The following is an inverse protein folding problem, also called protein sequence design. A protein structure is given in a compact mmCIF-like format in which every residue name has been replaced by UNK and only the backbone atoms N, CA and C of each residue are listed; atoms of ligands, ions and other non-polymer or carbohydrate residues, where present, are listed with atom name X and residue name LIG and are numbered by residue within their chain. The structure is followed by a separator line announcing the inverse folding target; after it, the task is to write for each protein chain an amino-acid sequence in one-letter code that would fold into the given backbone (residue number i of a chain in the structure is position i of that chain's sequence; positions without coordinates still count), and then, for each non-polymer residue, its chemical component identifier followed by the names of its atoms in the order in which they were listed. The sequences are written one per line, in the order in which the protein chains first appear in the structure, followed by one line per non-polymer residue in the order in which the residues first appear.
data_IF_394272507119
#
_entry.id   IF_394272507119
#
_cell.length_a   1.000
_cell.length_b   1.000
_cell.length_c   1.000
_cell.angle_alpha   90.00
_cell.angle_beta   90.00
_cell.angle_gamma   90.00
#
_symmetry.space_group_name_H-M   'P 1'
#
loop_
_entity.id
_entity.type
_entity.pdbx_description
1 polymer ?
#
# COMPACT_ATOMS: atom_id res chain seq x y z
N UNK A 1 48.99 56.43 -8.45
CA UNK A 1 48.96 55.29 -9.18
C UNK A 1 48.86 54.26 -8.60
N UNK A 2 47.92 53.13 -7.06
CA UNK A 2 48.79 51.93 -6.94
C UNK A 2 47.07 51.55 -6.30
N UNK A 3 46.46 51.06 -7.55
CA UNK A 3 44.84 50.18 -7.02
C UNK A 3 45.29 48.69 -6.49
N UNK A 4 44.92 48.89 -5.22
CA UNK A 4 44.32 47.51 -4.17
C UNK A 4 43.28 47.02 -3.93
N UNK A 5 43.24 46.24 -5.09
CA UNK A 5 42.01 45.15 -5.45
C UNK A 5 41.95 44.52 -3.79
N UNK A 6 40.95 44.18 -3.59
CA UNK A 6 40.71 43.91 -1.98
C UNK A 6 40.27 42.30 -2.63
N UNK A 7 40.55 41.09 -2.69
CA UNK A 7 39.35 40.44 -3.45
C UNK A 7 39.12 39.49 -2.01
N UNK A 8 37.65 39.73 -1.53
CA UNK A 8 36.57 38.85 -0.79
C UNK A 8 36.72 37.70 -1.37
N UNK A 9 37.11 36.47 -1.28
CA UNK A 9 36.81 34.54 -1.14
C UNK A 9 36.08 34.71 -0.26
N UNK A 10 34.35 34.76 -0.35
CA UNK A 10 33.45 33.89 -0.04
C UNK A 10 33.53 32.61 0.06
N UNK A 11 33.98 31.91 1.01
CA UNK A 11 33.27 30.27 0.95
C UNK A 11 32.44 30.02 1.46
N UNK A 12 31.49 29.74 0.41
CA UNK A 12 30.13 28.77 0.96
C UNK A 12 30.49 27.66 1.45
N UNK A 13 30.47 27.40 2.77
CA UNK A 13 30.55 25.98 3.54
C UNK A 13 29.26 25.16 3.09
N UNK A 14 28.73 25.10 2.51
CA UNK A 14 27.43 24.02 1.90
C UNK A 14 26.95 22.91 2.92
N UNK A 15 26.32 23.41 4.27
CA UNK A 15 25.84 21.91 5.20
C UNK A 15 24.71 21.10 4.56
N UNK A 16 25.46 20.18 4.06
CA UNK A 16 24.14 18.99 3.58
C UNK A 16 24.17 18.17 4.77
N UNK A 17 22.63 19.02 5.48
CA UNK A 17 21.60 17.82 6.25
C UNK A 17 21.69 16.84 5.42
N UNK A 18 22.30 15.95 5.81
CA UNK A 18 22.12 14.28 5.22
C UNK A 18 20.49 14.00 5.83
N UNK A 19 19.34 13.82 6.11
CA UNK A 19 18.51 13.44 6.60
C UNK A 19 19.02 11.95 6.30
N UNK A 20 19.28 11.62 7.55
CA UNK A 20 19.71 9.76 7.89
C UNK A 20 18.35 9.31 7.87
N UNK A 21 18.21 8.02 6.94
CA UNK A 21 17.24 7.87 6.93
C UNK A 21 16.41 6.48 8.28
N UNK A 22 15.55 6.38 8.68
CA UNK A 22 15.42 5.77 10.00
C UNK A 22 15.89 4.06 10.16
N UNK A 23 16.31 3.48 10.74
CA UNK A 23 16.29 2.34 10.82
C UNK A 23 15.64 1.39 10.92
N UNK A 24 15.57 0.76 9.69
CA UNK A 24 14.44 -0.69 9.38
C UNK A 24 14.14 -1.55 9.96
N UNK A 25 15.19 -1.65 11.23
CA UNK A 25 14.81 -2.97 12.47
C UNK A 25 13.96 -1.99 13.65
N UNK A 26 13.86 -0.84 13.40
CA UNK A 26 13.50 -0.26 14.90
C UNK A 26 11.88 0.01 14.42
N UNK A 27 11.21 -0.34 13.13
CA UNK A 27 10.16 0.22 12.65
C UNK A 27 8.82 -1.20 12.73
N UNK A 28 7.74 -1.18 12.49
CA UNK A 28 6.71 -2.08 12.32
C UNK A 28 6.58 -2.08 10.79
N UNK A 29 6.22 -2.99 10.47
CA UNK A 29 5.77 -3.15 8.71
C UNK A 29 5.06 -2.25 8.19
N UNK A 30 3.81 -1.58 8.86
CA UNK A 30 2.84 -0.90 8.60
C UNK A 30 3.45 0.63 8.20
N UNK A 31 4.33 0.74 9.85
CA UNK A 31 5.25 2.28 9.53
C UNK A 31 6.69 1.99 8.33
N UNK A 32 6.90 1.20 7.52
CA UNK A 32 7.37 1.36 6.50
C UNK A 32 6.73 1.10 5.16
N UNK A 33 5.78 0.58 5.22
CA UNK A 33 4.87 0.74 4.13
C UNK A 33 4.23 2.25 4.14
N UNK A 34 4.02 2.67 5.46
CA UNK A 34 3.74 4.48 5.17
C UNK A 34 4.18 5.68 5.03
N UNK A 35 6.12 5.36 5.16
CA UNK A 35 6.74 5.96 4.64
C UNK A 35 7.74 6.70 5.67
N UNK A 36 7.83 5.98 6.99
CA UNK A 36 8.30 6.18 7.62
C UNK A 36 9.70 5.88 7.55
N UNK A 37 10.51 5.07 6.51
CA UNK A 37 12.02 5.49 5.74
C UNK A 37 12.18 6.81 5.36
N UNK A 38 11.67 7.53 4.73
CA UNK A 38 11.79 8.73 4.31
C UNK A 38 11.81 8.27 2.46
N UNK A 39 11.49 9.96 1.74
CA UNK A 39 11.26 9.58 0.20
C UNK A 39 12.14 9.04 -0.24
N UNK A 40 13.50 9.01 -0.10
CA UNK A 40 14.82 9.13 -0.48
C UNK A 40 15.34 7.25 -0.66
N UNK A 41 15.26 6.76 0.85
CA UNK A 41 15.20 5.36 1.10
C UNK A 41 14.12 4.42 0.39
N UNK A 42 12.86 5.24 -0.28
CA UNK A 42 12.42 3.93 -1.25
C UNK A 42 12.80 3.51 -2.76
N UNK A 43 13.78 4.73 -3.12
CA UNK A 43 14.70 4.05 -4.42
C UNK A 43 15.48 3.69 -4.20
N UNK A 44 16.39 3.45 -3.05
CA UNK A 44 17.42 2.40 -2.55
C UNK A 44 17.41 1.09 -2.87
N UNK A 45 18.81 0.59 -3.18
CA UNK A 45 18.99 -0.79 -3.40
C UNK A 45 18.20 -1.71 -2.15
N UNK A 46 18.31 -0.83 -1.03
CA UNK A 46 17.60 -1.95 0.07
C UNK A 46 16.34 -1.82 0.16
N UNK A 47 15.90 -0.56 -0.10
CA UNK A 47 14.10 -0.68 -0.30
C UNK A 47 13.54 -1.85 -1.71
N UNK A 48 14.25 -2.00 -2.43
CA UNK A 48 14.44 -2.67 -4.20
C UNK A 48 14.08 -4.50 -3.31
N UNK A 49 15.36 -4.12 -2.89
CA UNK A 49 15.88 -5.90 -2.08
C UNK A 49 14.62 -6.28 -0.85
N UNK A 50 13.89 -5.61 -0.36
CA UNK A 50 12.79 -5.71 0.40
C UNK A 50 11.69 -5.74 -0.45
N UNK A 51 11.07 -5.38 -1.71
CA UNK A 51 10.08 -4.81 -2.49
C UNK A 51 10.31 -6.55 -3.14
N UNK A 52 11.62 -7.30 -3.31
CA UNK A 52 11.36 -8.87 -4.21
C UNK A 52 11.32 -9.47 -3.01
N UNK A 53 11.15 -9.09 -1.92
CA UNK A 53 11.12 -10.19 -0.47
C UNK A 53 9.17 -9.79 -0.80
N UNK A 54 8.55 -8.48 -0.53
CA UNK A 54 7.17 -8.83 -0.65
C UNK A 54 6.49 -9.30 -2.01
N UNK A 55 7.20 -9.31 -3.33
CA UNK A 55 7.22 -10.07 -4.34
C UNK A 55 7.04 -11.54 -4.48
N UNK A 56 7.75 -11.57 -3.69
CA UNK A 56 8.14 -13.52 -3.44
C UNK A 56 7.25 -14.02 -2.49
N UNK A 57 6.38 -13.54 -1.73
CA UNK A 57 5.01 -14.06 -1.21
C UNK A 57 3.89 -13.58 -1.49
N UNK A 58 3.75 -12.42 -2.66
CA UNK A 58 2.34 -12.52 -3.29
C UNK A 58 1.78 -13.53 -3.67
N UNK A 59 0.58 -13.66 -3.29
CA UNK A 59 -0.44 -15.01 -3.48
C UNK A 59 -0.98 -14.79 -5.04
N UNK A 60 -1.03 -16.31 -5.74
CA UNK A 60 -1.47 -16.12 -6.85
C UNK A 60 -2.78 -15.35 -7.23
N UNK A 61 -3.43 -15.41 -6.50
CA UNK A 61 -4.43 -14.12 -6.43
C UNK A 61 -4.56 -12.71 -6.98
N UNK A 62 -3.03 -12.27 -6.68
CA UNK A 62 -2.46 -10.80 -6.21
C UNK A 62 -2.47 -10.26 -5.12
N UNK A 63 -3.33 -10.42 -3.65
CA UNK A 63 -2.77 -10.60 -2.30
C UNK A 63 -1.42 -10.78 -2.11
N UNK A 64 -2.06 -10.06 -0.32
CA UNK A 64 -0.93 -10.37 0.81
C UNK A 64 -1.73 -10.91 2.01
N UNK A 65 -1.09 -11.92 3.09
CA UNK A 65 -1.51 -12.34 4.16
C UNK A 65 -0.96 -11.24 5.13
N UNK A 66 -2.13 -11.13 6.79
CA UNK A 66 -1.46 -9.99 7.48
C UNK A 66 -0.59 -10.51 8.46
N UNK A 67 -0.40 -9.84 9.47
CA UNK A 67 0.46 -9.54 10.34
C UNK A 67 1.73 -10.31 10.63
N UNK A 68 2.41 -10.61 9.13
CA UNK A 68 3.92 -10.51 8.41
C UNK A 68 4.94 -9.23 9.10
N UNK A 69 5.65 -9.49 9.34
CA UNK A 69 6.85 -8.23 9.27
C UNK A 69 7.68 -8.45 8.21
N UNK A 70 7.65 -8.12 7.27
CA UNK A 70 8.21 -8.92 5.54
C UNK A 70 9.31 -8.28 5.62
N UNK A 71 9.80 -7.39 6.10
CA UNK A 71 10.82 -6.76 6.64
C UNK A 71 12.08 -7.70 7.99
N UNK A 72 11.87 -8.47 8.49
CA UNK A 72 12.09 -9.12 9.72
C UNK A 72 11.69 -10.07 9.44
N UNK A 73 11.78 -11.10 8.24
CA UNK A 73 11.06 -12.47 7.70
C UNK A 73 12.97 -13.58 8.68
N UNK A 74 12.61 -14.43 9.13
CA UNK A 74 13.66 -15.72 8.79
C UNK A 74 13.54 -16.32 7.61
N UNK A 75 14.62 -16.73 7.11
CA UNK A 75 14.34 -17.92 6.32
C UNK A 75 13.66 -18.76 6.18
N UNK A 76 13.33 -19.45 7.20
CA UNK A 76 11.68 -20.18 6.87
C UNK A 76 10.86 -19.76 7.62
N UNK A 77 10.60 -18.82 7.94
CA UNK A 77 9.24 -17.75 7.84
C UNK A 77 9.03 -17.57 6.46
N UNK A 78 9.86 -17.05 5.50
CA UNK A 78 10.57 -16.74 4.05
C UNK A 78 9.65 -17.82 3.68
N UNK A 79 10.22 -19.04 3.56
CA UNK A 79 10.27 -20.13 2.84
C UNK A 79 8.82 -20.70 2.96
N UNK A 80 7.82 -20.60 3.87
CA UNK A 80 6.37 -21.10 4.14
C UNK A 80 5.73 -20.19 3.81
N UNK A 81 5.67 -18.50 3.55
CA UNK A 81 4.79 -17.45 2.70
C UNK A 81 4.94 -18.09 1.33
N UNK A 82 6.19 -18.36 1.09
CA UNK A 82 6.73 -18.83 -0.60
C UNK A 82 5.62 -19.93 -0.96
N UNK A 83 5.61 -20.64 -0.16
CA UNK A 83 4.96 -21.97 -0.45
C UNK A 83 3.72 -21.72 -0.43
N UNK A 84 3.26 -21.05 0.56
CA UNK A 84 1.39 -20.58 1.06
C UNK A 84 0.81 -20.14 -0.11
N UNK A 85 1.77 -19.63 -1.47
CA UNK A 85 1.13 -18.87 -2.64
C UNK A 85 0.12 -18.84 -3.16
N UNK A 86 -0.53 -19.89 -2.94
CA UNK A 86 -1.90 -20.62 -3.47
C UNK A 86 -2.71 -20.31 -2.26
N UNK A 87 -2.65 -19.35 -1.20
CA UNK A 87 -3.85 -19.36 -0.40
C UNK A 87 -4.49 -18.22 -0.55
N UNK A 88 -5.75 -18.00 0.13
CA UNK A 88 -6.16 -16.94 0.10
C UNK A 88 -5.21 -15.53 0.30
N UNK A 89 -5.70 -14.51 0.19
CA UNK A 89 -5.48 -13.16 0.58
C UNK A 89 -6.26 -12.25 1.40
N UNK A 90 -5.73 -11.65 2.29
CA UNK A 90 -6.49 -10.74 3.51
C UNK A 90 -6.08 -9.28 2.99
N UNK A 91 -7.60 -8.41 3.71
CA UNK A 91 -7.77 -7.47 3.47
C UNK A 91 -8.06 -6.66 4.70
N UNK A 92 -7.96 -7.39 6.38
CA UNK A 92 -7.67 -7.08 7.46
C UNK A 92 -6.54 -6.61 8.07
N UNK A 93 -6.56 -5.89 8.88
CA UNK A 93 -5.19 -5.44 9.35
C UNK A 93 -3.94 -4.39 8.60
N UNK A 94 -5.05 -3.99 7.26
CA UNK A 94 -4.62 -3.39 6.22
C UNK A 94 -3.32 -4.17 5.47
N UNK A 95 -3.64 -5.28 5.58
CA UNK A 95 -3.43 -6.44 4.34
C UNK A 95 -3.62 -6.29 3.36
N UNK A 96 -2.75 -6.30 2.17
CA UNK A 96 -2.77 -6.29 0.83
C UNK A 96 -2.57 -4.85 0.46
N UNK A 97 -3.41 -3.81 1.08
CA UNK A 97 -3.47 -2.14 1.06
C UNK A 97 -1.66 -1.84 1.38
N UNK A 98 -1.43 -1.90 2.35
CA UNK A 98 -0.09 -1.92 2.80
C UNK A 98 0.75 -1.80 2.24
N UNK A 99 0.89 -3.31 1.51
CA UNK A 99 2.05 -3.87 0.66
C UNK A 99 2.03 -2.91 -0.94
N UNK A 100 0.76 -2.83 -1.24
CA UNK A 100 0.56 -1.50 -2.47
C UNK A 100 1.15 -0.49 -1.92
N UNK A 101 0.99 0.24 -1.03
CA UNK A 101 1.15 1.67 -0.81
C UNK A 101 2.93 1.30 -0.66
N UNK A 102 3.44 0.40 -0.05
CA UNK A 102 5.06 0.52 -0.20
C UNK A 102 5.38 -0.02 -1.68
N UNK A 103 4.55 -0.69 -2.53
CA UNK A 103 4.96 -1.10 -4.20
C UNK A 103 5.31 0.36 -5.08
N UNK A 104 3.89 0.86 -4.54
CA UNK A 104 3.98 2.38 -5.04
C UNK A 104 4.82 3.49 -4.64
N UNK A 105 5.39 3.47 -3.42
CA UNK A 105 6.54 4.78 -3.15
C UNK A 105 8.06 3.73 -4.09
N UNK A 106 8.15 2.60 -3.75
CA UNK A 106 9.37 1.86 -4.55
C UNK A 106 9.46 2.32 -5.75
N UNK A 107 8.07 2.06 -6.16
CA UNK A 107 8.23 1.94 -8.23
C UNK A 107 8.37 3.39 -8.35
N UNK A 108 7.74 4.66 -7.64
CA UNK A 108 8.00 5.73 -7.85
C UNK A 108 9.49 5.99 -7.66
N UNK A 109 10.59 5.60 -6.56
CA UNK A 109 11.95 5.90 -6.59
C UNK A 109 12.45 5.44 -7.75
N UNK A 110 12.51 4.28 -8.28
CA UNK A 110 13.87 3.43 -8.76
C UNK A 110 12.60 3.27 -10.40
N UNK A 111 11.57 3.43 -10.80
CA UNK A 111 10.44 2.80 -11.67
C UNK A 111 11.40 1.48 -12.68
N UNK A 112 11.11 0.42 -11.65
CA UNK A 112 11.21 -0.84 -12.01
C UNK A 112 9.92 -1.30 -12.28
N UNK A 113 9.78 -1.90 -13.45
CA UNK A 113 8.67 -2.56 -13.68
C UNK A 113 7.86 -3.30 -12.59
N UNK A 114 8.81 -4.49 -12.23
CA UNK A 114 8.16 -5.46 -11.59
C UNK A 114 7.31 -5.04 -10.64
N UNK A 115 7.45 -4.37 -9.68
CA UNK A 115 6.77 -3.68 -8.46
C UNK A 115 5.49 -2.66 -9.06
N UNK A 116 5.24 -2.02 -10.41
CA UNK A 116 4.11 -1.99 -10.98
C UNK A 116 2.92 -2.87 -11.39
N UNK A 117 3.75 -4.18 -11.85
CA UNK A 117 3.20 -5.35 -12.01
C UNK A 117 2.21 -5.97 -10.94
N UNK A 118 3.56 -6.08 -9.94
CA UNK A 118 2.96 -6.58 -8.77
C UNK A 118 1.52 -6.04 -7.66
N UNK A 119 1.82 -4.26 -7.93
CA UNK A 119 0.97 -3.60 -7.41
C UNK A 119 -0.35 -3.73 -8.58
N UNK A 120 0.09 -3.99 -9.69
CA UNK A 120 -1.38 -4.29 -9.79
C UNK A 120 -2.38 -5.70 -10.38
N UNK A 121 -1.52 -6.60 -9.94
CA UNK A 121 -2.23 -8.08 -9.09
C UNK A 121 -3.05 -7.39 -7.75
N UNK A 122 -2.52 -6.58 -7.18
CA UNK A 122 -3.14 -6.15 -5.83
C UNK A 122 -4.26 -5.52 -6.22
N UNK A 123 -4.05 -4.66 -7.08
CA UNK A 123 -5.76 -3.89 -7.62
C UNK A 123 -6.50 -4.72 -8.48
N UNK A 124 -5.89 -5.87 -9.19
CA UNK A 124 -6.63 -6.90 -9.00
C UNK A 124 -7.86 -7.86 -8.83
N UNK A 125 -6.68 -8.20 -7.28
CA UNK A 125 -8.04 -8.93 -6.48
C UNK A 125 -8.55 -7.91 -5.46
N UNK A 126 -8.05 -6.67 -5.23
CA UNK A 126 -9.21 -6.08 -4.92
C UNK A 126 -10.84 -5.51 -5.70
N UNK A 127 -10.39 -5.58 -6.87
CA UNK A 127 -11.41 -5.66 -7.85
C UNK A 127 -12.44 -6.89 -8.07
N UNK A 128 -11.60 -7.88 -8.01
CA UNK A 128 -12.47 -9.47 -7.81
C UNK A 128 -13.16 -9.40 -6.92
N UNK A 129 -12.24 -9.31 -5.72
CA UNK A 129 -12.88 -9.57 -4.19
C UNK A 129 -14.55 -8.53 -3.89
N UNK A 130 -14.45 -7.57 -4.75
CA UNK A 130 -15.88 -6.53 -4.42
C UNK A 130 -17.10 -7.54 -4.80
N UNK A 131 -17.48 -6.75 -3.62
CA UNK A 131 -19.00 -7.96 -3.76
C UNK A 131 -20.04 -7.42 -4.84
N UNK A 132 -20.95 -7.72 -5.42
CA UNK A 132 -21.93 -7.44 -6.51
C UNK A 132 -22.63 -5.94 -6.25
N UNK A 133 -22.52 -5.64 -4.82
CA UNK A 133 -23.38 -4.89 -3.84
C UNK A 133 -22.49 -3.62 -3.55
N UNK A 134 -21.26 -3.78 -3.95
CA UNK A 134 -20.05 -2.70 -3.08
C UNK A 134 -18.93 -3.56 -2.26
N UNK A 135 -18.17 -3.05 -1.49
CA UNK A 135 -17.37 -3.31 -0.30
C UNK A 135 -17.07 -5.10 -0.52
N UNK A 136 -16.07 -5.05 0.62
CA UNK A 136 -15.22 -6.01 0.83
C UNK A 136 -15.56 -6.86 2.27
N UNK A 137 -14.89 -8.53 1.92
CA UNK A 137 -14.54 -9.30 2.88
C UNK A 137 -13.18 -9.36 3.22
N UNK A 138 -13.20 -10.14 4.58
CA UNK A 138 -11.88 -10.20 5.32
C UNK A 138 -10.74 -11.30 4.67
N UNK A 139 -11.36 -11.69 3.89
CA UNK A 139 -10.68 -12.81 2.70
C UNK A 139 -11.16 -12.77 1.18
N UNK A 140 -10.29 -13.14 0.64
CA UNK A 140 -10.33 -13.35 -0.98
C UNK A 140 -9.59 -14.86 -1.44
N UNK A 141 -9.73 -16.04 -1.80
CA UNK A 141 -11.61 -16.43 -2.38
C UNK A 141 -11.90 -16.51 -0.93
N UNK A 142 -13.84 -16.20 -0.74
CA UNK A 142 -14.73 -16.33 -0.15
C UNK A 142 -14.52 -18.08 0.70
N UNK A 143 -14.50 -18.49 1.67
CA UNK A 143 -14.52 -19.62 2.65
C UNK A 143 -16.16 -20.25 1.80
N UNK A 144 -16.69 -19.55 2.10
CA UNK A 144 -18.51 -20.44 1.40
C UNK A 144 -18.62 -21.38 2.69
N UNK A 145 -18.38 -20.80 3.59
CA UNK A 145 -19.19 -21.82 4.69
C UNK A 145 -19.76 -20.86 5.78
N UNK A 146 -20.24 -19.92 5.42
CA UNK A 146 -21.38 -19.08 6.27
C UNK A 146 -20.61 -18.13 7.37
N UNK A 147 -19.07 -18.39 7.36
CA UNK A 147 -17.99 -17.69 8.18
C UNK A 147 -18.10 -15.87 8.58
N UNK A 148 -18.13 -15.56 9.87
CA UNK A 148 -18.51 -13.94 9.45
C UNK A 148 -16.95 -13.18 8.47
N UNK A 149 -16.46 -13.79 8.14
CA UNK A 149 -14.90 -13.71 7.56
C UNK A 149 -15.73 -13.53 5.87
N UNK A 150 -16.38 -14.11 5.44
CA UNK A 150 -17.54 -13.61 4.14
C UNK A 150 -18.24 -12.31 3.95
N UNK A 151 -18.52 -12.04 5.06
CA UNK A 151 -19.43 -10.82 5.29
C UNK A 151 -18.55 -9.09 5.02
N UNK A 152 -19.19 -8.68 4.54
CA UNK A 152 -18.86 -6.91 4.69
C UNK A 152 -18.07 -6.17 5.88
N UNK A 153 -16.91 -5.98 5.19
CA UNK A 153 -16.22 -5.93 6.81
C UNK A 153 -15.55 -4.65 7.01
N UNK A 154 -15.98 -4.25 8.01
CA UNK A 154 -15.55 -2.71 8.23
C UNK A 154 -14.50 -2.73 9.62
N UNK A 155 -14.58 -3.75 10.03
CA UNK A 155 -13.81 -4.35 11.30
C UNK A 155 -11.85 -3.96 10.68
N UNK A 156 -10.97 -3.13 11.77
CA UNK A 156 -10.07 -2.74 11.41
C UNK A 156 -10.07 -1.82 10.14
N UNK A 157 -10.49 -1.16 10.26
CA UNK A 157 -10.99 0.32 9.27
C UNK A 157 -10.59 -0.63 7.43
N UNK A 158 -11.19 -1.62 7.19
CA UNK A 158 -10.50 -2.37 6.49
C UNK A 158 -11.22 -2.27 4.90
N UNK A 159 -12.88 -1.68 4.93
CA UNK A 159 -13.32 -0.83 4.31
C UNK A 159 -12.57 0.43 3.35
N UNK A 160 -11.99 1.27 4.93
CA UNK A 160 -11.71 2.51 4.90
C UNK A 160 -10.42 2.98 4.07
N UNK A 161 -9.43 1.38 4.25
CA UNK A 161 -7.93 1.26 3.85
C UNK A 161 -8.03 1.29 2.54
N UNK A 162 -9.36 0.71 2.13
CA UNK A 162 -8.78 -0.19 0.80
C UNK A 162 -10.12 1.20 -0.52
N UNK A 163 -10.85 1.91 0.20
CA UNK A 163 -11.62 2.99 -0.27
C UNK A 163 -10.61 4.19 -0.86
N UNK A 164 -9.66 4.53 0.59
CA UNK A 164 -8.60 5.62 0.44
C UNK A 164 -7.47 5.43 -0.75
N UNK A 165 -7.18 4.17 -0.93
CA UNK A 165 -5.85 3.46 -1.72
C UNK A 165 -6.92 3.76 -3.10
N UNK A 166 -8.23 3.53 -2.78
CA UNK A 166 -8.69 3.81 -4.38
C UNK A 166 -8.94 4.76 -5.01
N UNK A 167 -8.61 5.73 -3.98
CA UNK A 167 -9.26 7.21 -4.02
C UNK A 167 -7.65 7.75 -4.35
N UNK A 168 -6.73 7.48 -4.02
CA UNK A 168 -5.20 7.72 -3.89
C UNK A 168 -4.94 7.76 -5.59
N UNK A 169 -5.26 6.36 -5.91
CA UNK A 169 -5.07 6.06 -6.97
C UNK A 169 -5.69 6.85 -8.26
N UNK A 170 -6.91 6.81 -8.03
CA UNK A 170 -7.73 8.13 -8.30
C UNK A 170 -6.99 9.00 -8.87
N UNK A 171 -7.08 10.02 -8.09
CA UNK A 171 -5.95 11.58 -7.86
C UNK A 171 -4.69 11.70 -8.79
N UNK A 172 -4.13 10.16 -9.45
CA UNK A 172 -2.46 10.63 -10.18
C UNK A 172 -1.80 11.06 -9.45
N UNK A 173 -1.75 11.14 -8.15
CA UNK A 173 -1.01 12.17 -7.74
C UNK A 173 0.47 11.07 -6.87
N UNK A 174 1.03 11.64 -6.74
CA UNK A 174 1.87 11.44 -5.45
C UNK A 174 2.85 9.88 -6.01
N UNK A 175 2.92 8.86 -4.93
CA UNK A 175 3.04 7.25 -4.85
C UNK A 175 2.44 7.00 -6.21
N UNK A 176 1.00 7.57 -6.12
CA UNK A 176 0.15 6.56 -7.32
C UNK A 176 0.24 6.77 -8.47
N UNK A 177 0.98 8.68 -9.08
CA UNK A 177 1.13 9.12 -9.86
C UNK A 177 1.35 8.34 -11.49
N UNK A 178 1.25 8.03 -12.41
CA UNK A 178 0.92 7.28 -13.35
C UNK A 178 1.17 5.68 -13.14
N UNK A 179 0.61 5.24 -11.97
CA UNK A 179 0.62 3.42 -11.58
C UNK A 179 -0.08 2.62 -12.20
N UNK A 180 -1.16 3.27 -12.69
CA UNK A 180 -2.16 2.87 -13.74
C UNK A 180 -2.54 3.39 -14.76
N UNK A 181 -3.71 3.26 -15.81
CA UNK A 181 -4.09 3.65 -16.89
C UNK A 181 -5.40 4.66 -16.59
N UNK A 182 -5.56 5.46 -17.70
CA UNK A 182 -7.38 5.80 -17.10
C UNK A 182 -8.07 5.28 -16.59
N UNK A 183 -8.62 4.12 -17.89
CA UNK A 183 -9.32 3.35 -17.41
C UNK A 183 -9.50 2.74 -16.35
N UNK A 184 -8.53 2.00 -15.07
CA UNK A 184 -8.53 1.67 -14.65
C UNK A 184 -8.16 2.80 -13.14
N UNK A 185 -8.10 4.12 -13.32
CA UNK A 185 -8.67 5.30 -12.66
C UNK A 185 -10.10 4.85 -12.11
N UNK A 186 -10.88 5.06 -13.69
CA UNK A 186 -11.98 5.30 -13.57
C UNK A 186 -13.12 3.85 -12.76
N UNK A 187 -12.58 2.78 -12.92
CA UNK A 187 -12.75 1.55 -12.21
C UNK A 187 -12.59 2.11 -10.47
N UNK A 188 -11.39 2.77 -10.29
CA UNK A 188 -10.98 2.70 -8.76
C UNK A 188 -12.26 4.14 -8.11
N UNK A 189 -12.28 4.95 -9.19
CA UNK A 189 -13.57 5.74 -9.10
C UNK A 189 -15.07 4.96 -8.48
N UNK A 190 -15.49 3.92 -9.64
CA UNK A 190 -16.61 3.15 -9.59
C UNK A 190 -16.71 2.27 -8.09
N UNK A 191 -15.63 1.29 -8.18
CA UNK A 191 -15.45 1.04 -6.49
C UNK A 191 -15.75 1.43 -5.28
N UNK A 192 -15.07 2.55 -5.54
CA UNK A 192 -14.79 4.11 -4.19
C UNK A 192 -16.41 4.15 -4.36
N UNK A 193 -17.23 4.20 -5.00
CA UNK A 193 -18.76 4.59 -4.90
C UNK A 193 -19.63 3.96 -4.49
N UNK A 194 -19.58 2.89 -4.62
CA UNK A 194 -20.42 1.47 -4.77
C UNK A 194 -19.92 1.36 -2.97
N UNK A 195 -18.30 1.53 -2.26
CA UNK A 195 -18.19 1.48 -1.00
C UNK A 195 -18.94 2.52 -0.19
N UNK A 196 -19.10 3.71 -0.51
CA UNK A 196 -19.71 4.56 0.06
C UNK A 196 -21.33 4.66 -0.19
N UNK A 197 -21.89 3.53 -0.85
CA UNK A 197 -23.44 3.32 -0.72
C UNK A 197 -23.15 2.57 0.12
N UNK A 198 -22.51 1.66 0.20
CA UNK A 198 -22.36 0.26 1.08
C UNK A 198 -22.10 1.34 2.62
N UNK A 199 -21.58 1.90 2.67
CA UNK A 199 -21.51 2.61 3.73
C UNK A 199 -22.56 3.32 4.38
N UNK A 200 -23.42 3.94 3.56
CA UNK A 200 -24.55 4.75 3.47
C UNK A 200 -25.86 3.69 3.91
N UNK A 201 -26.25 2.86 3.47
CA UNK A 201 -26.69 1.47 3.69
C UNK A 201 -26.86 0.86 5.09
N UNK A 202 -25.58 0.43 5.79
CA UNK A 202 -24.74 0.11 6.52
C UNK A 202 -25.27 1.11 7.59
N UNK A 203 -25.26 1.96 7.76
CA UNK A 203 -25.88 3.15 8.87
C UNK A 203 -26.47 2.55 9.68
N UNK A 204 -26.21 2.12 10.87
CA UNK A 204 -27.36 1.81 12.05
C UNK A 204 -28.30 3.16 12.18
N UNK A 205 -30.19 2.57 12.38
CA UNK A 205 -31.00 3.76 12.42
C UNK A 205 -31.77 3.17 13.89
N UNK A 206 -31.19 3.86 14.53
CA UNK A 206 -31.96 4.01 15.92
C UNK A 206 -33.49 4.91 16.04
N UNK A 207 -34.46 4.33 15.35
CA UNK A 207 -35.79 4.75 15.38
C UNK A 207 -35.54 6.19 15.03
N UNK A 208 -35.55 6.60 13.85
CA UNK A 208 -35.29 7.79 12.75
C UNK A 208 -34.12 8.59 13.14
N UNK A 209 -33.03 8.22 13.95
CA UNK A 209 -31.90 8.68 14.31
C UNK A 209 -30.54 7.79 13.97
N UNK A 210 -29.91 8.42 12.75
CA UNK A 210 -29.11 7.99 12.04
C UNK A 210 -27.38 8.35 13.11
N UNK A 211 -27.49 6.29 13.72
CA UNK A 211 -25.83 6.70 14.53
C UNK A 211 -24.84 6.51 13.77
N UNK A 212 -23.71 7.21 14.87
CA UNK A 212 -22.23 7.85 14.20
C UNK A 212 -21.61 6.13 14.39
#
# INVERSE_FOLDING_TARGET
MKNNLLLCLLAWLGVSLSVQAADLSSLNWGQVCSGSMGAAWYGSAESQALADIVLSVQKTNGGWMKNDQLHQLSASALATLQADRGGRSCLDNSATTMEMRFLAKVYQGCKVEKYRTAFGKGLELIFTAEKANGGWSQYWPLSGNGSYHDYITFNDNLMTNVMKLLRDIQSNTGDFKDIVDGATREQCQTSFDKGLEVILKCQVDDNGTKSA
#
